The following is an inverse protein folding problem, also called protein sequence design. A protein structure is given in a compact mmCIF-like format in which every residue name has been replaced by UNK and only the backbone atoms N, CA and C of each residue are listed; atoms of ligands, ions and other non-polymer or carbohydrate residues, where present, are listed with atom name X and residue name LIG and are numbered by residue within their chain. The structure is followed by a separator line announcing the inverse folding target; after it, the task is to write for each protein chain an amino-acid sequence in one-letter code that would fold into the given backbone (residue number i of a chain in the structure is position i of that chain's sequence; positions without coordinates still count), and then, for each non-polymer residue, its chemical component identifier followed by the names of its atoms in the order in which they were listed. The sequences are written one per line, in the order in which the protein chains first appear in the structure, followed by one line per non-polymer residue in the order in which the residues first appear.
data_IF_053208922068
#
_entry.id   IF_053208922068
#
_cell.length_a   1.000
_cell.length_b   1.000
_cell.length_c   1.000
_cell.angle_alpha   90.00
_cell.angle_beta   90.00
_cell.angle_gamma   90.00
#
_symmetry.space_group_name_H-M   'P 1'
#
loop_
_entity.id
_entity.type
_entity.pdbx_description
1 polymer ?
#
# COMPACT_ATOMS: atom_id res chain seq x y z
N UNK A 1 21.06 -3.14 1.92
CA UNK A 1 20.55 -3.87 1.74
C UNK A 1 20.24 -3.23 0.31
N UNK A 2 19.52 -4.30 -0.65
CA UNK A 2 18.90 -3.78 -1.71
C UNK A 2 17.63 -4.98 -1.38
N UNK A 3 16.06 -4.04 -1.90
CA UNK A 3 15.11 -4.40 -1.52
C UNK A 3 15.00 -4.62 -3.34
N UNK A 4 14.28 -5.30 -3.89
CA UNK A 4 13.39 -6.49 -4.81
C UNK A 4 12.15 -6.53 -4.60
N UNK A 5 11.27 -6.19 -5.78
CA UNK A 5 9.88 -6.45 -5.28
C UNK A 5 9.70 -8.15 -5.77
N UNK A 6 8.67 -8.93 -5.17
CA UNK A 6 9.23 -10.30 -5.94
C UNK A 6 8.58 -9.77 -7.65
N UNK A 7 9.21 -10.98 -8.01
CA UNK A 7 9.04 -10.72 -9.59
C UNK A 7 8.06 -12.18 -9.83
N UNK A 8 7.61 -12.46 -10.58
CA UNK A 8 6.24 -13.50 -11.04
C UNK A 8 6.29 -12.98 -12.69
N UNK A 9 6.89 -14.44 -13.16
CA UNK A 9 6.83 -14.48 -14.40
C UNK A 9 5.02 -14.75 -14.69
N UNK A 10 4.48 -14.04 -14.73
CA UNK A 10 3.02 -14.04 -15.14
C UNK A 10 2.72 -14.48 -16.44
N UNK A 11 2.06 -15.51 -16.88
CA UNK A 11 2.14 -15.98 -18.57
C UNK A 11 0.88 -14.92 -18.84
N UNK A 12 -0.03 -14.65 -17.84
CA UNK A 12 -1.17 -13.98 -18.48
C UNK A 12 -1.24 -12.60 -17.79
N UNK A 13 -0.52 -11.51 -18.01
CA UNK A 13 -0.80 -10.13 -17.24
C UNK A 13 -2.05 -9.20 -17.06
N UNK A 14 -2.09 -8.81 -16.21
CA UNK A 14 -3.51 -8.40 -15.85
C UNK A 14 -3.80 -7.38 -16.59
N UNK A 15 -4.33 -6.26 -17.57
CA UNK A 15 -4.47 -5.77 -18.30
C UNK A 15 -4.17 -3.98 -17.51
N UNK A 16 -3.12 -3.07 -17.26
CA UNK A 16 -3.40 -1.79 -16.41
C UNK A 16 -4.64 -0.90 -16.56
N UNK A 17 -5.07 -1.11 -15.61
CA UNK A 17 -6.65 -0.46 -15.33
C UNK A 17 -5.78 1.35 -15.02
N UNK A 18 -4.94 1.61 -14.67
CA UNK A 18 -4.49 2.69 -13.69
C UNK A 18 -4.66 3.04 -12.22
N UNK A 19 -5.74 2.09 -11.92
CA UNK A 19 -6.03 1.78 -10.38
C UNK A 19 -5.08 1.07 -8.99
N UNK A 20 -4.48 0.21 -9.66
CA UNK A 20 -3.32 -0.59 -9.10
C UNK A 20 -2.42 -0.90 -9.77
N UNK A 21 -1.55 -0.63 -8.96
CA UNK A 21 -0.29 -1.53 -9.89
C UNK A 21 -0.36 -3.65 -9.37
N UNK A 22 0.00 -4.30 -10.02
CA UNK A 22 0.05 -6.00 -10.26
C UNK A 22 1.52 -5.95 -10.10
N UNK A 23 1.37 -7.65 -9.75
CA UNK A 23 3.58 -7.80 -9.81
C UNK A 23 3.50 -8.26 -11.38
N UNK A 24 1.92 -8.43 -12.23
CA UNK A 24 2.29 -8.72 -13.58
C UNK A 24 2.38 -7.60 -14.64
N UNK A 25 2.75 -6.52 -13.97
CA UNK A 25 2.88 -4.99 -14.37
C UNK A 25 4.48 -4.64 -14.65
N UNK A 26 5.44 -4.14 -15.51
CA UNK A 26 6.85 -4.07 -15.49
C UNK A 26 6.78 -2.66 -16.15
N UNK A 27 8.39 -1.88 -15.62
CA UNK A 27 8.55 -1.38 -16.55
C UNK A 27 8.47 0.35 -15.62
N UNK A 28 7.89 1.48 -16.07
CA UNK A 28 8.09 2.65 -15.87
C UNK A 28 7.40 2.81 -14.32
N UNK A 29 6.04 2.25 -14.95
CA UNK A 29 5.09 2.00 -13.88
C UNK A 29 5.13 1.87 -12.44
N UNK A 30 5.71 0.40 -12.28
CA UNK A 30 6.61 -0.41 -11.52
C UNK A 30 7.40 0.76 -10.49
N UNK A 31 8.60 1.29 -11.38
CA UNK A 31 9.80 2.01 -11.04
C UNK A 31 9.33 3.12 -9.98
N UNK A 32 8.19 3.84 -10.82
CA UNK A 32 7.46 5.15 -10.07
C UNK A 32 6.86 4.91 -8.93
N UNK A 33 6.40 3.79 -8.89
CA UNK A 33 5.73 3.26 -7.31
C UNK A 33 6.30 3.02 -6.68
N UNK A 34 7.99 2.66 -6.51
CA UNK A 34 8.62 1.90 -6.10
C UNK A 34 9.38 3.15 -5.44
N UNK A 35 9.37 4.38 -6.48
CA UNK A 35 9.55 5.56 -5.92
C UNK A 35 8.88 6.56 -5.14
N UNK A 36 7.66 6.29 -5.13
CA UNK A 36 7.24 7.01 -4.19
C UNK A 36 7.44 6.51 -2.81
N UNK A 37 7.16 4.90 -2.54
CA UNK A 37 7.30 4.44 -1.42
C UNK A 37 8.41 4.69 -0.62
N UNK A 38 9.94 4.53 -1.65
CA UNK A 38 11.02 4.72 -1.12
C UNK A 38 11.16 6.65 -0.79
N UNK A 39 10.67 7.57 -1.37
CA UNK A 39 10.69 8.53 -0.44
C UNK A 39 9.81 8.38 0.60
N UNK A 40 8.62 8.55 0.82
CA UNK A 40 7.45 8.17 1.76
C UNK A 40 8.53 7.54 3.09
N UNK A 41 9.77 6.56 2.89
CA UNK A 41 10.29 5.76 3.69
C UNK A 41 10.54 6.95 5.03
N UNK A 42 11.17 8.20 4.77
CA UNK A 42 12.21 9.16 4.97
C UNK A 42 10.90 9.77 6.32
N UNK A 43 9.88 9.65 6.07
CA UNK A 43 8.87 10.26 7.21
C UNK A 43 8.16 8.84 7.88
N UNK A 44 8.72 7.91 7.36
CA UNK A 44 7.74 6.57 8.51
C UNK A 44 8.71 6.11 9.59
N UNK A 45 10.00 6.58 9.78
CA UNK A 45 11.09 6.38 10.66
C UNK A 45 10.54 5.48 11.54
N UNK A 46 10.57 4.55 12.57
CA UNK A 46 9.85 4.50 13.81
C UNK A 46 8.96 5.03 14.27
N UNK A 47 7.79 4.97 12.91
CA UNK A 47 6.65 5.76 13.35
C UNK A 47 5.34 4.43 13.52
N UNK A 48 4.19 4.23 13.53
CA UNK A 48 3.28 4.08 13.48
C UNK A 48 2.60 4.62 11.92
N UNK A 49 2.11 3.65 11.05
CA UNK A 49 2.04 4.22 9.60
C UNK A 49 0.60 3.12 8.97
N UNK A 50 -0.23 4.06 8.40
CA UNK A 50 -1.51 3.54 7.89
C UNK A 50 -1.11 3.72 6.13
N UNK A 51 -1.20 2.79 5.11
CA UNK A 51 -0.95 2.73 4.24
C UNK A 51 -2.55 2.61 2.93
N UNK A 52 -2.67 3.64 2.96
CA UNK A 52 -4.57 3.49 2.48
C UNK A 52 -3.90 2.99 1.22
N UNK A 53 -5.51 2.37 0.36
CA UNK A 53 -5.39 1.56 -0.95
C UNK A 53 -4.17 0.83 -1.04
N UNK A 54 -3.57 0.07 -0.46
CA UNK A 54 -2.17 -0.68 -0.22
C UNK A 54 -2.01 -1.37 -1.53
N UNK A 55 -3.33 -2.52 -2.10
CA UNK A 55 -3.03 -2.83 -3.18
C UNK A 55 -2.68 -4.07 -3.24
N UNK A 56 -1.55 -4.35 -3.70
CA UNK A 56 -0.76 -5.95 -3.53
C UNK A 56 0.29 -5.94 -2.42
N UNK A 57 0.27 -4.64 -2.12
CA UNK A 57 0.87 -4.38 -0.40
C UNK A 57 2.56 -4.63 -0.71
N UNK A 58 3.30 -4.48 -1.71
CA UNK A 58 4.70 -4.10 -2.04
C UNK A 58 4.82 -2.58 -1.42
N UNK A 59 3.95 -1.65 -1.39
CA UNK A 59 4.38 -0.54 -0.79
C UNK A 59 4.36 -0.70 0.87
N UNK A 60 3.49 -0.89 1.04
CA UNK A 60 3.24 -1.29 2.62
C UNK A 60 4.57 -2.44 3.09
N UNK A 61 4.60 -3.32 2.77
CA UNK A 61 6.16 -3.94 2.79
C UNK A 61 7.42 -3.01 2.68
N UNK A 62 7.61 -2.33 1.63
CA UNK A 62 8.57 -1.58 1.53
C UNK A 62 8.70 -0.48 2.88
N UNK A 63 7.57 0.03 3.67
CA UNK A 63 7.48 1.38 4.41
C UNK A 63 8.03 0.15 5.81
N UNK A 64 7.08 -0.77 6.05
CA UNK A 64 7.79 -2.17 7.07
C UNK A 64 8.99 -1.86 7.26
N UNK A 65 9.96 -1.97 6.64
CA UNK A 65 11.44 -1.97 6.72
C UNK A 65 11.95 -0.54 7.74
N UNK A 66 11.40 0.16 7.70
CA UNK A 66 11.87 1.38 8.79
C UNK A 66 10.37 1.88 9.92
N UNK A 67 9.31 1.70 9.34
CA UNK A 67 8.17 1.83 10.30
C UNK A 67 8.39 0.82 11.50
N UNK A 68 7.53 1.17 12.49
CA UNK A 68 7.70 1.00 14.14
C UNK A 68 6.63 -0.38 13.68
N UNK A 69 5.13 0.10 13.11
CA UNK A 69 4.08 -0.81 12.43
C UNK A 69 3.20 -0.06 11.42
N UNK A 70 3.34 -0.86 10.37
CA UNK A 70 2.68 -0.49 9.06
C UNK A 70 1.42 -1.41 9.08
N UNK A 71 0.42 -0.52 8.96
CA UNK A 71 -0.78 -1.64 8.52
C UNK A 71 -1.01 -0.70 6.93
N UNK A 72 -1.30 -1.99 6.20
CA UNK A 72 -2.04 -1.52 4.74
C UNK A 72 -3.34 -1.47 4.94
N UNK A 73 -4.08 -0.83 4.52
CA UNK A 73 -5.83 -1.36 4.08
C UNK A 73 -6.38 -0.58 2.44
N UNK A 74 -6.70 -2.01 2.28
CA UNK A 74 -7.41 -2.29 1.05
C UNK A 74 -8.86 -2.93 0.89
N UNK A 75 -9.68 -2.06 -0.05
CA UNK A 75 -10.81 -2.36 -0.49
C UNK A 75 -11.43 -4.03 -0.69
N UNK A 76 -10.48 -4.24 -1.24
CA UNK A 76 -10.91 -6.06 -1.97
C UNK A 76 -9.83 -6.51 -1.37
N UNK A 77 -10.87 -7.59 -0.65
CA UNK A 77 -10.88 -8.49 -0.08
C UNK A 77 -9.90 -9.88 -0.11
N UNK A 78 -10.13 -9.99 -1.60
CA UNK A 78 -9.17 -10.94 -2.09
C UNK A 78 -7.44 -10.14 -2.04
N UNK A 79 -7.38 -9.01 -2.17
CA UNK A 79 -6.39 -8.43 -2.52
C UNK A 79 -5.84 -7.99 -1.23
N UNK A 80 -6.56 -7.96 -0.29
CA UNK A 80 -5.80 -8.59 1.19
C UNK A 80 -5.54 -9.49 1.79
N UNK A 81 -6.42 -10.48 1.05
CA UNK A 81 -5.68 -12.22 1.12
C UNK A 81 -4.38 -12.38 1.05
N UNK A 82 -3.76 -11.74 -0.31
CA UNK A 82 -3.25 -12.13 -1.51
C UNK A 82 -1.85 -11.36 -0.35
N UNK A 83 -1.75 -9.85 -0.20
CA UNK A 83 -0.95 -9.28 0.71
C UNK A 83 -0.55 -9.94 2.00
N UNK A 84 -1.83 -10.62 2.59
CA UNK A 84 -1.15 -10.94 3.83
C UNK A 84 -0.26 -12.40 3.65
N UNK A 85 -0.52 -13.31 2.14
CA UNK A 85 -0.14 -14.90 2.05
C UNK A 85 1.16 -14.16 1.99
N UNK A 86 1.57 -12.72 0.88
CA UNK A 86 2.81 -12.68 0.36
C UNK A 86 4.08 -12.00 0.59
N UNK A 87 3.38 -11.61 2.20
CA UNK A 87 4.12 -10.78 3.23
C UNK A 87 3.79 -11.14 4.71
N UNK A 88 3.52 -12.55 4.92
CA UNK A 88 3.28 -13.12 6.54
C UNK A 88 3.72 -12.49 7.52
N UNK A 89 4.26 -11.80 7.68
CA UNK A 89 5.00 -10.94 9.22
C UNK A 89 4.31 -9.97 9.75
N UNK A 90 4.23 -10.01 10.99
CA UNK A 90 3.83 -9.32 11.87
C UNK A 90 3.71 -7.90 11.48
N UNK A 91 4.62 -7.39 10.58
CA UNK A 91 4.98 -5.65 10.15
C UNK A 91 5.58 -6.26 8.83
N UNK A 92 5.11 -5.68 7.82
CA UNK A 92 3.27 -5.40 7.60
C UNK A 92 2.20 -6.21 7.74
N UNK A 93 1.05 -5.60 8.48
CA UNK A 93 -0.69 -6.40 8.52
C UNK A 93 -0.86 -5.36 7.51
N UNK A 94 -2.06 -6.14 6.90
CA UNK A 94 -3.11 -6.06 6.08
C UNK A 94 -4.40 -6.14 6.76
N UNK A 95 -5.30 -5.19 6.41
CA UNK A 95 -6.27 -4.79 7.07
C UNK A 95 -7.65 -4.76 5.52
N UNK A 96 -8.60 -4.94 5.80
CA UNK A 96 -9.42 -4.53 4.58
C UNK A 96 -10.35 -3.81 5.59
N UNK A 97 -10.77 -2.85 4.20
CA UNK A 97 -12.08 -1.56 4.97
C UNK A 97 -11.69 -0.58 3.94
N UNK A 98 -12.40 0.42 3.95
CA UNK A 98 -13.39 1.50 3.26
C UNK A 98 -12.07 3.01 3.96
N UNK A 99 -11.29 3.24 2.32
CA UNK A 99 -10.36 4.71 3.04
C UNK A 99 -11.53 5.60 2.90
N UNK A 100 -13.24 5.63 2.81
CA UNK A 100 -13.76 6.71 2.86
C UNK A 100 -14.16 6.84 4.35
N UNK A 101 -13.69 5.73 5.29
CA UNK A 101 -15.04 5.64 6.61
C UNK A 101 -13.32 4.44 7.40
N UNK A 102 -12.45 5.24 7.26
CA UNK A 102 -11.00 4.72 8.25
C UNK A 102 -11.75 4.33 9.77
N UNK A 103 -11.20 3.11 10.26
CA UNK A 103 -11.81 2.50 11.25
C UNK A 103 -10.69 2.09 12.46
N UNK A 104 -10.34 3.68 12.33
CA UNK A 104 -9.39 4.23 13.54
C UNK A 104 -9.66 5.39 14.60
N UNK A 105 -9.37 5.44 15.54
CA UNK A 105 -9.66 6.64 16.70
C UNK A 105 -8.49 7.77 15.98
N UNK A 106 -9.15 8.57 16.13
CA UNK A 106 -8.87 10.18 16.36
C UNK A 106 -6.90 10.25 16.20
N UNK A 107 -6.00 10.57 15.85
CA UNK A 107 -4.49 10.82 16.19
C UNK A 107 -4.15 9.61 16.96
N UNK A 108 -4.37 8.44 16.44
CA UNK A 108 -3.83 6.71 16.83
C UNK A 108 -2.98 6.54 15.69
N UNK A 109 -2.67 7.13 14.38
CA UNK A 109 -1.38 6.70 13.45
C UNK A 109 -0.95 8.29 13.42
N UNK A 110 0.71 7.90 13.38
CA UNK A 110 1.79 8.71 13.17
C UNK A 110 1.46 9.08 11.45
N UNK A 111 2.07 8.59 10.58
CA UNK A 111 1.81 8.91 9.11
C UNK A 111 0.96 8.07 8.88
N UNK A 112 -0.19 8.61 7.62
CA UNK A 112 -0.77 8.42 6.43
C UNK A 112 -0.26 8.03 5.22
N UNK A 113 0.21 7.36 4.27
CA UNK A 113 0.20 7.50 3.49
C UNK A 113 -0.73 6.63 2.07
N UNK A 114 -1.20 7.52 1.10
CA UNK A 114 -2.12 7.09 0.24
C UNK A 114 -1.52 7.84 -1.63
N UNK A 115 -0.94 6.76 -2.30
CA UNK A 115 -0.40 7.03 -3.67
C UNK A 115 -1.78 6.95 -4.72
N UNK A 116 -2.01 7.78 -5.32
CA UNK A 116 -3.07 7.79 -6.73
C UNK A 116 -4.25 6.97 -6.33
N UNK A 117 -4.50 7.63 -4.95
CA UNK A 117 -6.08 7.10 -4.62
C UNK A 117 -7.26 7.86 -4.48
N UNK A 118 -7.00 9.57 -3.93
CA UNK A 118 -8.08 10.49 -3.80
C UNK A 118 -8.57 11.00 -5.14
N UNK A 119 -8.29 10.67 -6.08
CA UNK A 119 -8.65 11.03 -7.41
C UNK A 119 -9.83 10.11 -7.75
N UNK A 120 -10.19 8.77 -6.95
CA UNK A 120 -10.77 7.93 -7.29
C UNK A 120 -12.20 7.95 -6.92
N UNK A 121 -12.29 9.02 -5.82
CA UNK A 121 -13.18 9.23 -4.88
C UNK A 121 -14.29 10.26 -5.35
N UNK A 122 -15.32 9.85 -4.98
CA UNK A 122 -16.74 11.18 -5.07
C UNK A 122 -16.78 11.60 -4.34
N UNK A 123 -15.97 11.59 -3.26
CA UNK A 123 -16.51 12.52 -2.16
C UNK A 123 -14.39 12.67 -1.15
N UNK A 124 -13.99 13.32 -1.85
CA UNK A 124 -12.57 13.44 -1.36
C UNK A 124 -12.34 14.20 -0.23
N UNK A 125 -13.52 15.03 0.25
CA UNK A 125 -13.18 15.65 1.88
C UNK A 125 -13.51 14.44 2.69
N UNK A 126 -14.13 13.33 2.83
CA UNK A 126 -14.40 12.34 3.79
C UNK A 126 -13.07 11.45 3.69
N UNK A 127 -12.06 11.55 2.57
CA UNK A 127 -10.71 10.51 2.89
C UNK A 127 -9.90 11.66 3.50
N UNK A 128 -9.86 12.99 3.38
CA UNK A 128 -9.16 13.83 3.54
C UNK A 128 -9.28 14.68 5.28
N UNK A 129 -10.77 14.48 5.54
CA UNK A 129 -11.01 14.89 7.00
C UNK A 129 -10.60 13.45 7.87
#
# INVERSE_FOLDING_TARGET
MRETFPREAAANPEPFTGERLTASVHGLVELEHYHRYLFARGFCRDRDVLDVASGEGYGAAQLAQVGRQVLGLEYADATVRNSAANFPRPNPRFLQGDARALPFAEASLDVVTSFETIEHFDRQQNFVA
#
